data_IF_788390403511
#
_entry.id   IF_788390403511
#
_cell.length_a   1.000
_cell.length_b   1.000
_cell.length_c   1.000
_cell.angle_alpha   90.00
_cell.angle_beta   90.00
_cell.angle_gamma   90.00
#
_symmetry.space_group_name_H-M   'P 1'
#
loop_
_entity.id
_entity.type
_entity.pdbx_description
1 polymer ?
#
# COMPACT_ATOMS: atom_id res chain seq x y z
N UNK A 1 -4.02 1.87 12.39
CA UNK A 1 -4.02 0.80 11.84
C UNK A 1 -4.35 -0.73 12.72
N UNK A 2 -4.71 -1.39 12.24
CA UNK A 2 -5.13 -2.90 12.75
C UNK A 2 -4.89 -4.05 11.88
N UNK A 3 -5.62 -5.00 12.48
CA UNK A 3 -5.51 -6.49 11.59
C UNK A 3 -5.97 -5.99 10.52
N UNK A 4 -5.35 -6.21 9.26
CA UNK A 4 -5.50 -6.01 8.17
C UNK A 4 -6.62 -4.96 7.68
N UNK A 5 -5.59 -3.96 8.45
CA UNK A 5 -6.07 -2.84 7.69
C UNK A 5 -4.88 -1.88 7.80
N UNK A 6 -4.78 -0.57 6.89
CA UNK A 6 -3.24 0.16 6.61
C UNK A 6 -3.87 1.55 6.85
N UNK A 7 -4.97 1.60 7.53
CA UNK A 7 -5.73 2.96 7.03
C UNK A 7 -5.08 4.05 8.39
N UNK A 8 -4.36 4.86 7.53
CA UNK A 8 -3.73 6.49 7.99
C UNK A 8 -4.58 7.37 7.76
N UNK A 9 -4.64 8.59 9.17
CA UNK A 9 -5.40 10.08 9.04
C UNK A 9 -3.87 10.90 9.05
N UNK A 10 -3.49 11.19 7.62
CA UNK A 10 -2.59 12.47 7.57
C UNK A 10 -3.74 13.91 7.98
N UNK A 11 -2.74 14.87 8.82
CA UNK A 11 -3.46 16.01 9.11
C UNK A 11 -2.59 16.92 8.92
N UNK A 12 -2.61 17.97 7.86
CA UNK A 12 -2.00 18.84 8.13
C UNK A 12 -2.75 20.49 8.43
N UNK A 13 -2.18 21.61 8.97
CA UNK A 13 -2.98 22.88 8.96
C UNK A 13 -3.86 23.09 7.86
N UNK A 14 -3.35 22.80 6.23
CA UNK A 14 -4.29 23.12 4.99
C UNK A 14 -5.04 21.83 4.60
N UNK A 15 -4.75 20.45 5.12
CA UNK A 15 -5.70 19.41 4.43
C UNK A 15 -5.50 18.08 5.64
N UNK A 16 -6.69 17.06 5.27
CA UNK A 16 -6.64 16.51 5.95
C UNK A 16 -7.01 15.04 4.90
N UNK A 17 -5.75 13.99 4.77
CA UNK A 17 -6.04 13.02 4.17
C UNK A 17 -6.42 11.99 4.86
N UNK A 18 -7.50 10.76 4.33
CA UNK A 18 -7.52 9.68 4.93
C UNK A 18 -7.05 8.54 4.35
N UNK A 19 -6.39 7.73 4.25
CA UNK A 19 -5.49 6.89 3.47
C UNK A 19 -5.70 5.45 3.61
N UNK A 20 -6.05 5.13 2.41
CA UNK A 20 -5.95 3.45 2.44
C UNK A 20 -7.66 2.97 3.39
N UNK A 21 -8.82 3.80 3.26
CA UNK A 21 -9.82 3.40 4.44
C UNK A 21 -10.46 1.91 4.24
N UNK A 22 -9.73 1.04 3.93
CA UNK A 22 -10.36 -0.64 3.98
C UNK A 22 -9.75 -1.08 5.29
N UNK A 23 -10.48 -2.33 5.29
CA UNK A 23 -10.35 -3.24 5.97
C UNK A 23 -11.13 -4.72 6.03
N UNK A 24 -10.38 -5.60 6.01
CA UNK A 24 -10.52 -6.90 5.56
C UNK A 24 -10.14 -7.82 6.83
N UNK A 25 -11.18 -8.99 6.60
CA UNK A 25 -10.67 -10.16 7.67
C UNK A 25 -9.53 -10.72 7.55
N UNK A 26 -9.05 -10.87 9.05
CA UNK A 26 -7.76 -11.63 9.05
C UNK A 26 -7.98 -13.06 7.86
N UNK A 27 -6.48 -13.79 8.04
CA UNK A 27 -6.44 -14.96 7.34
C UNK A 27 -7.20 -16.01 7.79
N UNK A 28 -7.36 -16.98 7.63
CA UNK A 28 -7.89 -18.88 7.44
C UNK A 28 -6.83 -19.04 9.24
N UNK A 29 -5.42 -18.63 8.79
CA UNK A 29 -4.52 -18.92 9.96
C UNK A 29 -3.67 -18.48 11.20
N UNK A 30 -4.88 -16.98 11.04
CA UNK A 30 -4.99 -15.95 12.21
C UNK A 30 -5.46 -16.63 13.59
N UNK A 31 -4.72 -16.75 14.14
CA UNK A 31 -5.81 -17.38 15.74
C UNK A 31 -5.93 -16.93 16.75
N UNK A 32 -7.58 -16.41 15.99
CA UNK A 32 -8.71 -16.28 16.70
C UNK A 32 -10.02 -17.19 16.03
N UNK A 33 -11.00 -16.89 16.62
CA UNK A 33 -12.02 -17.45 16.30
C UNK A 33 -12.76 -16.56 14.63
N UNK A 34 -13.68 -16.91 13.86
CA UNK A 34 -14.14 -16.34 13.05
C UNK A 34 -14.94 -15.21 13.65
N UNK A 35 -15.52 -15.58 14.21
CA UNK A 35 -16.31 -14.44 15.16
C UNK A 35 -15.99 -13.49 15.54
N UNK A 36 -14.85 -13.65 16.23
CA UNK A 36 -13.75 -12.37 16.66
C UNK A 36 -12.93 -11.56 15.48
N UNK A 37 -12.40 -12.39 14.73
CA UNK A 37 -11.86 -11.62 13.22
C UNK A 37 -13.09 -10.76 12.33
N UNK A 38 -14.60 -10.70 12.42
CA UNK A 38 -15.64 -10.34 11.84
C UNK A 38 -15.99 -8.84 12.82
N UNK A 39 -15.91 -9.41 14.38
CA UNK A 39 -16.02 -8.44 15.35
C UNK A 39 -14.74 -7.16 15.20
N UNK A 40 -13.24 -7.28 15.02
CA UNK A 40 -12.29 -6.26 15.04
C UNK A 40 -12.48 -6.06 13.63
N UNK A 41 -12.68 -6.95 12.30
CA UNK A 41 -12.72 -6.28 11.55
C UNK A 41 -13.63 -5.08 11.19
N UNK A 42 -15.19 -5.51 12.03
CA UNK A 42 -16.75 -4.18 12.00
C UNK A 42 -15.70 -3.11 13.26
N UNK A 43 -15.33 -3.26 14.01
CA UNK A 43 -14.48 -2.27 14.73
C UNK A 43 -13.42 -1.14 14.38
N UNK A 44 -12.73 -2.02 13.90
CA UNK A 44 -11.84 -0.93 12.57
C UNK A 44 -12.36 -0.41 11.74
N UNK A 45 -13.45 -0.90 10.94
CA UNK A 45 -14.43 -0.36 10.16
C UNK A 45 -15.13 1.16 10.72
N UNK A 46 -15.67 0.88 11.82
CA UNK A 46 -15.67 2.13 12.60
C UNK A 46 -15.26 3.36 12.81
N UNK A 47 -13.83 2.80 13.34
CA UNK A 47 -12.92 3.37 13.58
C UNK A 47 -12.68 4.72 12.45
N UNK A 48 -12.48 3.75 11.44
CA UNK A 48 -12.19 4.69 9.82
C UNK A 48 -13.02 5.54 9.28
N UNK A 49 -14.97 4.77 9.91
CA UNK A 49 -15.80 5.62 9.50
C UNK A 49 -16.01 7.36 10.03
N UNK A 50 -15.21 6.73 11.52
CA UNK A 50 -15.26 7.41 12.25
C UNK A 50 -13.88 8.72 11.94
N UNK A 51 -12.85 8.42 11.75
CA UNK A 51 -11.79 9.16 11.27
C UNK A 51 -12.08 9.69 9.74
N UNK A 52 -12.55 9.30 8.72
CA UNK A 52 -13.79 9.81 7.41
C UNK A 52 -14.27 11.29 7.54
N UNK A 53 -15.12 11.04 8.74
CA UNK A 53 -15.93 12.55 9.03
C UNK A 53 -15.24 13.99 9.21
N UNK A 54 -13.96 13.47 9.26
CA UNK A 54 -12.94 14.56 9.44
C UNK A 54 -11.60 15.21 8.23
N UNK A 55 -12.02 13.78 7.54
CA UNK A 55 -11.26 13.95 6.24
C UNK A 55 -11.60 14.43 5.10
N UNK A 56 -10.77 15.84 4.41
CA UNK A 56 -11.19 16.29 3.57
C UNK A 56 -10.87 15.23 1.87
N UNK A 57 -10.07 14.64 2.28
CA UNK A 57 -9.71 13.89 0.98
C UNK A 57 -9.24 12.13 1.12
N UNK A 58 -9.73 11.20 0.35
CA UNK A 58 -9.40 10.07 0.41
C UNK A 58 -8.48 9.56 -0.51
N UNK A 59 -6.96 9.12 -0.10
CA UNK A 59 -6.64 8.49 -0.74
C UNK A 59 -6.34 6.78 -0.58
N UNK A 60 -6.75 6.33 -2.26
CA UNK A 60 -6.65 5.05 -2.78
C UNK A 60 -5.62 4.78 -3.34
N UNK A 61 -4.28 3.85 -2.48
CA UNK A 61 -2.94 3.38 -3.00
C UNK A 61 -3.51 2.02 -4.07
N UNK A 62 -4.30 1.39 -3.97
CA UNK A 62 -4.51 0.33 -4.98
C UNK A 62 -6.05 -0.54 -4.34
N UNK A 63 -6.27 -1.55 -5.06
CA UNK A 63 -7.86 -1.68 -4.85
C UNK A 63 -7.77 -3.10 -4.34
N UNK A 64 -7.43 -3.60 -3.01
CA UNK A 64 -7.17 -4.46 -2.38
C UNK A 64 -8.18 -4.17 -1.17
N UNK A 65 -8.91 -5.02 -0.52
CA UNK A 65 -9.97 -4.50 -0.06
C UNK A 65 -9.64 -4.24 1.59
N UNK A 66 -8.26 -4.36 1.87
CA UNK A 66 -7.83 -4.08 3.25
C UNK A 66 -7.18 -2.79 3.34
N UNK A 67 -7.01 -2.05 1.75
CA UNK A 67 -7.00 -0.53 1.65
C UNK A 67 -8.10 0.04 1.14
N UNK A 68 -9.05 -0.24 0.73
CA UNK A 68 -10.25 0.67 0.57
C UNK A 68 -11.71 -0.40 0.80
N UNK A 69 -12.81 -0.02 1.77
CA UNK A 69 -13.93 -0.28 1.85
C UNK A 69 -14.88 -0.24 0.53
N UNK A 70 -16.05 -0.79 0.18
CA UNK A 70 -16.61 -0.35 -0.99
C UNK A 70 -17.52 0.39 -0.51
N UNK A 71 -17.87 1.01 -1.22
CA UNK A 71 -18.91 2.19 -1.03
C UNK A 71 -20.66 1.61 -0.42
N UNK A 72 -20.85 0.57 -0.89
CA UNK A 72 -22.24 0.15 -0.58
C UNK A 72 -22.34 -0.51 1.11
N UNK A 73 -20.95 -0.66 1.38
CA UNK A 73 -20.95 -1.44 2.94
C UNK A 73 -20.84 0.13 3.77
N UNK A 74 -20.16 0.83 3.25
CA UNK A 74 -19.98 2.45 4.03
C UNK A 74 -19.59 3.50 3.18
N UNK A 75 -20.82 4.25 2.77
CA UNK A 75 -21.17 4.84 1.62
C UNK A 75 -20.72 6.50 2.49
N UNK A 76 -20.61 6.64 3.81
CA UNK A 76 -20.48 7.86 4.61
C UNK A 76 -18.91 8.33 4.55
N UNK A 77 -18.18 6.88 4.07
CA UNK A 77 -16.62 7.55 3.90
C UNK A 77 -16.34 8.16 3.11
N UNK A 78 -16.99 8.30 1.63
CA UNK A 78 -16.89 8.85 0.17
C UNK A 78 -18.03 9.72 -0.16
N UNK A 79 -19.00 10.07 0.89
CA UNK A 79 -19.53 11.29 0.74
C UNK A 79 -19.17 12.65 0.63
N UNK A 80 -19.39 13.63 -0.40
CA UNK A 80 -18.92 14.97 -0.31
C UNK A 80 -17.35 15.07 -0.61
N UNK A 81 -16.24 13.73 -0.89
CA UNK A 81 -15.18 14.06 -0.51
C UNK A 81 -14.29 14.00 -2.02
N UNK A 82 -13.02 14.76 -1.83
CA UNK A 82 -12.41 14.32 -3.30
C UNK A 82 -11.25 13.03 -3.04
N UNK A 83 -11.54 12.34 -3.91
CA UNK A 83 -10.78 10.54 -4.13
C UNK A 83 -10.05 10.58 -5.06
N UNK A 84 -8.47 10.89 -4.32
CA UNK A 84 -7.09 10.63 -4.67
C UNK A 84 -7.35 9.06 -5.24
N UNK A 85 -7.11 8.60 -6.18
CA UNK A 85 -7.62 7.12 -6.13
C UNK A 85 -6.18 6.68 -7.32
N UNK A 86 -5.49 5.53 -6.99
CA UNK A 86 -4.37 4.74 -8.32
C UNK A 86 -5.18 4.77 -9.73
N UNK A 87 -4.80 5.04 -10.64
CA UNK A 87 -5.06 4.53 -11.74
C UNK A 87 -5.54 3.90 -12.09
N UNK A 88 -7.40 3.84 -12.40
CA UNK A 88 -7.72 2.32 -12.48
C UNK A 88 -7.79 1.18 -13.83
N UNK A 89 -6.89 1.60 -14.63
CA UNK A 89 -6.69 1.07 -16.18
C UNK A 89 -5.75 1.05 -16.53
N UNK A 90 -4.56 1.36 -16.44
CA UNK A 90 -3.39 1.03 -16.36
C UNK A 90 -2.08 0.51 -15.06
N UNK A 91 -0.93 -0.16 -15.08
CA UNK A 91 -0.03 -0.27 -13.97
C UNK A 91 -0.86 -1.05 -13.03
N UNK A 92 -2.03 -2.00 -13.30
CA UNK A 92 -2.89 -3.15 -12.48
C UNK A 92 -3.18 -4.22 -13.01
N UNK A 93 -2.99 -5.49 -11.70
CA UNK A 93 -3.45 -6.65 -12.38
C UNK A 93 -5.12 -6.73 -12.28
N UNK A 94 -5.42 -7.53 -13.23
CA UNK A 94 -6.49 -8.01 -13.27
C UNK A 94 -8.16 -8.10 -12.47
N UNK A 95 -7.45 -8.57 -11.28
CA UNK A 95 -8.35 -8.76 -9.74
C UNK A 95 -8.67 -7.37 -8.70
N UNK A 96 -7.45 -6.24 -8.77
CA UNK A 96 -8.17 -5.02 -8.78
C UNK A 96 -8.47 -3.67 -9.81
N UNK A 97 -8.28 -4.10 -11.33
CA UNK A 97 -8.81 -3.94 -12.10
C UNK A 97 -10.48 -3.50 -12.20
N UNK A 98 -10.76 -5.08 -11.86
CA UNK A 98 -12.42 -5.53 -11.86
C UNK A 98 -12.80 -4.58 -10.58
N UNK A 99 -11.97 -4.96 -9.45
CA UNK A 99 -12.36 -4.31 -7.94
C UNK A 99 -12.20 -2.47 -8.10
N UNK A 100 -11.66 -1.72 -8.83
CA UNK A 100 -11.44 -0.63 -9.30
C UNK A 100 -13.35 -0.75 -10.16
N UNK A 101 -13.41 -1.11 -10.66
CA UNK A 101 -14.32 -0.94 -11.57
C UNK A 101 -16.21 -1.00 -10.75
N UNK A 102 -15.74 -2.23 -10.03
CA UNK A 102 -16.85 -2.21 -8.43
C UNK A 102 -17.38 -0.92 -7.77
N UNK A 103 -16.24 -0.50 -6.90
CA UNK A 103 -15.89 0.85 -6.25
C UNK A 103 -16.25 1.98 -7.12
N UNK A 104 -16.08 2.33 -8.36
CA UNK A 104 -16.35 3.36 -9.02
C UNK A 104 -17.71 3.49 -9.30
N UNK A 105 -18.09 2.18 -9.51
CA UNK A 105 -19.28 2.02 -10.43
C UNK A 105 -20.68 2.24 -8.80
N UNK A 106 -20.46 1.64 -7.84
CA UNK A 106 -20.62 1.91 -6.70
C UNK A 106 -20.91 3.44 -5.91
N UNK A 107 -19.66 3.65 -6.58
CA UNK A 107 -19.63 5.83 -6.41
C UNK A 107 -21.01 6.37 -6.87
N UNK A 108 -20.65 6.38 -8.25
CA UNK A 108 -21.61 6.29 -10.13
C UNK A 108 -22.90 6.21 -9.24
N UNK A 109 -23.28 4.63 -8.77
CA UNK A 109 -24.63 4.40 -8.81
C UNK A 109 -25.28 5.32 -7.46
N UNK A 110 -24.69 5.71 -6.44
CA UNK A 110 -24.77 6.63 -5.33
C UNK A 110 -25.32 7.80 -5.47
N UNK A 111 -24.95 8.05 -6.94
CA UNK A 111 -25.36 9.36 -7.67
C UNK A 111 -26.57 9.45 -8.84
N UNK A 112 -26.96 8.35 -9.02
CA UNK A 112 -28.30 7.95 -9.92
C UNK A 112 -27.53 7.50 -11.59
N UNK A 113 -25.97 7.74 -11.71
CA UNK A 113 -25.11 7.96 -12.41
C UNK A 113 -24.86 6.35 -12.56
N UNK A 114 -24.31 5.65 -14.06
CA UNK A 114 -23.96 4.20 -14.37
C UNK A 114 -22.34 4.78 -14.77
N UNK A 115 -21.90 3.70 -14.36
CA UNK A 115 -20.22 3.50 -14.44
C UNK A 115 -19.61 3.96 -15.75
N UNK A 116 -20.02 3.23 -17.06
CA UNK A 116 -20.38 3.78 -18.62
C UNK A 116 -20.54 5.40 -18.70
N UNK A 117 -20.97 6.31 -18.11
CA UNK A 117 -21.08 7.39 -18.28
C UNK A 117 -19.48 8.07 -18.49
N UNK A 118 -19.05 7.54 -17.80
CA UNK A 118 -17.40 7.90 -17.17
C UNK A 118 -16.13 6.81 -17.57
N UNK A 119 -16.85 6.43 -18.84
CA UNK A 119 -15.88 5.41 -19.57
C UNK A 119 -15.60 5.94 -20.48
N UNK A 120 -14.24 5.72 -21.47
CA UNK A 120 -13.92 5.83 -22.49
C UNK A 120 -13.48 5.17 -23.56
N UNK A 121 -13.11 4.95 -24.66
CA UNK A 121 -12.36 3.73 -25.29
C UNK A 121 -11.05 4.21 -25.06
N UNK A 122 -10.21 3.19 -24.53
CA UNK A 122 -8.76 2.77 -24.23
C UNK A 122 -8.03 3.22 -24.81
N UNK A 123 -6.66 3.65 -24.83
CA UNK A 123 -5.90 4.55 -25.33
C UNK A 123 -4.33 3.64 -25.73
N UNK A 124 -3.99 3.60 -26.86
CA UNK A 124 -2.76 3.00 -26.93
C UNK A 124 -1.81 3.49 -26.11
N UNK A 125 -0.88 2.62 -25.67
CA UNK A 125 -0.13 2.85 -24.64
C UNK A 125 1.56 2.05 -25.23
N UNK A 126 2.75 3.10 -24.89
CA UNK A 126 3.92 1.95 -25.19
C UNK A 126 4.44 2.20 -23.56
N UNK A 127 4.49 0.86 -23.11
CA UNK A 127 4.39 0.90 -21.81
C UNK A 127 5.69 -0.34 -21.82
N UNK A 128 7.20 0.59 -21.47
CA UNK A 128 8.19 0.29 -21.45
C UNK A 128 8.67 -1.16 -20.17
N UNK A 129 9.60 -1.98 -19.73
CA UNK A 129 9.30 -2.77 -18.61
C UNK A 129 9.55 -2.33 -17.24
N UNK A 130 8.85 -2.28 -16.82
CA UNK A 130 8.79 -1.64 -15.17
C UNK A 130 10.13 -2.24 -14.91
N UNK A 131 10.87 -3.23 -14.78
CA UNK A 131 12.20 -3.76 -14.27
C UNK A 131 13.15 -2.37 -14.48
N UNK A 132 13.19 -1.99 -15.52
CA UNK A 132 14.00 -0.89 -16.19
C UNK A 132 14.22 -0.01 -15.42
N UNK A 133 13.23 -0.01 -14.49
CA UNK A 133 12.84 1.46 -13.65
C UNK A 133 13.93 1.04 -12.54
N UNK A 134 14.36 -0.44 -12.25
CA UNK A 134 14.70 -0.93 -10.89
C UNK A 134 16.07 -0.96 -11.18
N UNK A 135 16.98 0.33 -11.24
CA UNK A 135 18.38 -0.71 -11.75
C UNK A 135 18.98 -1.32 -10.17
N UNK A 136 18.87 -0.86 -8.79
CA UNK A 136 19.75 -1.84 -8.16
C UNK A 136 19.31 -3.24 -7.94
N UNK A 137 17.77 -3.21 -8.01
CA UNK A 137 17.55 -4.67 -7.98
C UNK A 137 17.76 -5.78 -9.15
N UNK A 138 17.79 -4.91 -10.45
CA UNK A 138 18.98 -5.27 -11.38
C UNK A 138 20.18 -5.65 -11.33
N UNK A 139 21.18 -4.90 -10.72
CA UNK A 139 22.22 -5.47 -10.55
C UNK A 139 22.57 -6.45 -9.55
N UNK A 140 21.72 -6.51 -8.31
CA UNK A 140 22.09 -7.55 -7.02
C UNK A 140 22.20 -8.69 -7.03
N UNK A 141 23.12 -9.31 -6.67
CA UNK A 141 23.81 -10.84 -6.60
C UNK A 141 22.79 -11.30 -5.90
N UNK A 142 22.53 -12.37 -6.70
CA UNK A 142 20.75 -13.52 -5.87
C UNK A 142 22.06 -14.51 -5.73
N UNK A 143 23.04 -15.07 -5.83
CA UNK A 143 23.94 -15.86 -6.02
C UNK A 143 23.63 -17.10 -6.48
N UNK A 144 22.78 -18.74 -5.75
CA UNK A 144 22.61 -19.52 -6.31
C UNK A 144 21.45 -19.55 -6.72
N UNK A 145 20.45 -18.30 -6.24
CA UNK A 145 19.14 -18.50 -6.84
C UNK A 145 18.96 -17.42 -7.96
N UNK A 146 19.85 -16.70 -8.80
CA UNK A 146 20.10 -16.38 -9.88
C UNK A 146 19.16 -16.85 -10.94
N UNK A 147 19.70 -17.88 -11.18
CA UNK A 147 18.89 -18.58 -12.05
C UNK A 147 17.33 -18.80 -11.85
N UNK A 148 16.68 -19.05 -10.79
CA UNK A 148 15.50 -18.86 -10.87
C UNK A 148 14.75 -17.86 -10.64
N UNK A 149 15.54 -16.84 -10.25
CA UNK A 149 15.47 -15.40 -10.28
C UNK A 149 15.32 -14.74 -12.29
N UNK A 150 15.89 -14.78 -12.83
CA UNK A 150 16.06 -14.84 -14.42
C UNK A 150 14.46 -15.60 -14.73
N UNK A 151 14.42 -16.57 -14.47
CA UNK A 151 13.21 -17.75 -15.07
C UNK A 151 11.93 -16.71 -14.90
N UNK A 152 11.66 -16.16 -13.27
CA UNK A 152 10.74 -15.80 -12.82
C UNK A 152 10.55 -14.36 -13.57
N UNK A 153 11.74 -13.45 -13.88
CA UNK A 153 11.77 -12.51 -14.21
C UNK A 153 11.17 -12.56 -15.73
N UNK A 154 11.44 -13.22 -16.31
CA UNK A 154 11.54 -13.80 -18.03
C UNK A 154 9.60 -14.16 -18.05
N UNK A 155 9.15 -14.66 -17.05
CA UNK A 155 7.87 -15.10 -16.93
C UNK A 155 6.83 -13.91 -16.87
N UNK A 156 7.34 -13.46 -15.59
CA UNK A 156 7.10 -11.74 -15.25
C UNK A 156 6.53 -11.09 -16.61
N UNK A 157 7.48 -10.65 -17.22
CA UNK A 157 7.60 -9.97 -18.41
C UNK A 157 6.74 -10.40 -19.26
N UNK A 158 6.92 -11.59 -19.44
CA UNK A 158 5.32 -12.30 -20.57
C UNK A 158 4.07 -11.99 -19.90
N UNK A 159 4.11 -12.05 -18.73
CA UNK A 159 2.54 -11.36 -18.35
C UNK A 159 2.75 -10.23 -18.24
N UNK A 160 3.20 -9.33 -18.10
CA UNK A 160 3.50 -8.07 -18.05
C UNK A 160 2.50 -7.38 -19.83
N UNK A 161 3.41 -8.17 -21.07
CA UNK A 161 2.92 -8.14 -21.94
C UNK A 161 1.50 -8.57 -22.18
N UNK A 162 1.11 -9.28 -21.67
CA UNK A 162 -0.40 -9.81 -21.63
C UNK A 162 -1.43 -8.55 -20.88
N UNK A 163 -0.71 -8.26 -19.84
CA UNK A 163 -1.49 -6.93 -19.05
C UNK A 163 -1.87 -5.59 -19.89
N UNK A 164 -0.17 -5.27 -20.79
CA UNK A 164 -0.51 -4.28 -21.53
C UNK A 164 -1.72 -4.49 -22.54
N UNK A 165 -1.69 -5.11 -23.00
CA UNK A 165 -2.85 -5.85 -24.22
C UNK A 165 -3.91 -5.56 -23.36
N UNK A 166 -4.12 -6.52 -22.05
CA UNK A 166 -5.17 -6.10 -21.59
C UNK A 166 -6.02 -4.77 -21.29
N UNK A 167 -5.25 -3.58 -20.82
CA UNK A 167 -5.19 -2.78 -20.73
C UNK A 167 -5.72 -1.60 -22.29
N UNK A 168 -5.29 -2.04 -23.18
CA UNK A 168 -5.78 -1.06 -24.61
C UNK A 168 -6.37 -1.87 -25.47
N UNK A 169 -7.53 -3.04 -24.90
CA UNK A 169 -8.27 -3.56 -25.15
C UNK A 169 -9.68 -3.50 -24.24
N UNK A 170 -9.66 -2.83 -22.97
CA UNK A 170 -10.79 -2.73 -22.07
C UNK A 170 -11.38 -1.34 -22.26
N UNK A 171 -12.28 -1.08 -21.92
CA UNK A 171 -12.67 0.44 -21.67
C UNK A 171 -11.82 1.04 -20.27
N UNK A 172 -11.46 2.40 -20.52
CA UNK A 172 -10.73 3.07 -19.49
C UNK A 172 -11.97 4.01 -18.96
N UNK A 173 -11.84 4.02 -17.80
CA UNK A 173 -12.44 5.14 -16.70
C UNK A 173 -12.09 6.86 -16.66
N UNK A 174 -12.57 7.61 -16.52
CA UNK A 174 -12.24 8.94 -16.75
C UNK A 174 -11.72 9.37 -15.40
N UNK A 175 -11.02 10.86 -15.68
CA UNK A 175 -11.39 11.53 -14.26
C UNK A 175 -12.86 12.37 -14.28
N UNK A 176 -13.70 12.31 -13.12
CA UNK A 176 -14.85 13.07 -13.13
C UNK A 176 -15.08 13.35 -11.76
N UNK A 177 -15.79 14.66 -12.07
CA UNK A 177 -16.88 14.88 -11.28
C UNK A 177 -18.20 13.99 -11.34
N UNK A 178 -18.59 13.50 -10.08
CA UNK A 178 -19.57 12.49 -9.98
C UNK A 178 -20.03 12.87 -8.44
N UNK A 179 -21.37 13.35 -8.95
CA UNK A 179 -22.41 14.44 -7.74
C UNK A 179 -21.19 15.29 -7.38
N UNK A 180 -21.15 14.88 -5.54
CA UNK A 180 -20.43 15.99 -5.04
C UNK A 180 -19.32 15.17 -5.15
N UNK A 181 -18.70 13.98 -5.27
CA UNK A 181 -17.71 13.48 -5.31
C UNK A 181 -16.57 14.33 -6.69
N UNK A 182 -15.24 14.37 -6.25
CA UNK A 182 -14.20 14.56 -7.57
C UNK A 182 -13.42 13.63 -7.39
N UNK A 183 -13.03 12.90 -8.62
CA UNK A 183 -12.35 11.35 -8.77
C UNK A 183 -10.82 11.92 -9.46
N UNK A 184 -10.10 12.02 -9.04
CA UNK A 184 -8.33 11.82 -9.51
C UNK A 184 -7.33 11.25 -9.75
N UNK A 185 -6.76 10.27 -10.95
CA UNK A 185 -6.08 9.58 -10.55
C UNK A 185 -4.71 10.19 -10.45
N UNK A 186 -3.98 9.79 -9.18
CA UNK A 186 -3.18 10.59 -8.28
C UNK A 186 -1.05 9.64 -8.83
N UNK A 187 -1.37 8.98 -9.80
CA UNK A 187 0.03 8.23 -10.33
C UNK A 187 1.18 9.28 -10.35
N UNK A 188 1.96 9.30 -10.32
CA UNK A 188 3.51 10.11 -10.01
C UNK A 188 2.91 11.99 -10.20
N UNK A 189 1.84 11.82 -9.30
CA UNK A 189 1.41 13.61 -9.43
C UNK A 189 1.84 14.15 -8.16
N UNK A 190 2.00 15.58 -7.91
CA UNK A 190 1.94 16.42 -7.23
C UNK A 190 1.24 17.58 -7.22
N UNK A 191 0.52 17.50 -5.50
CA UNK A 191 -0.59 18.48 -5.44
C UNK A 191 -0.05 19.39 -4.29
N UNK A 192 -0.21 20.35 -3.88
CA UNK A 192 -0.03 21.29 -3.12
C UNK A 192 -1.79 22.19 -2.35
N UNK A 193 -1.54 21.92 -1.80
CA UNK A 193 -2.69 22.67 -0.72
C UNK A 193 -2.04 23.90 0.17
N UNK A 194 -1.91 24.60 -0.06
CA UNK A 194 -1.53 25.89 1.38
C UNK A 194 0.11 25.95 1.08
N UNK A 195 0.66 25.08 1.90
CA UNK A 195 1.61 25.24 2.55
C UNK A 195 2.25 23.82 2.76
N UNK A 196 1.04 22.57 2.41
CA UNK A 196 1.44 21.40 1.97
C UNK A 196 1.52 21.37 0.97
N UNK A 197 2.65 20.38 0.34
CA UNK A 197 3.09 19.59 -0.35
C UNK A 197 3.08 17.93 -0.67
N UNK A 198 2.15 17.52 -1.73
CA UNK A 198 1.82 16.37 -1.32
C UNK A 198 2.22 15.47 -2.96
N UNK A 199 3.30 14.46 -2.80
CA UNK A 199 3.77 13.96 -3.87
C UNK A 199 3.46 12.22 -3.89
N UNK A 200 2.97 11.79 -5.06
CA UNK A 200 2.67 10.29 -5.21
C UNK A 200 3.65 9.65 -6.42
N UNK A 201 3.95 8.44 -5.66
CA UNK A 201 4.60 7.63 -6.38
C UNK A 201 4.07 7.40 -8.13
N UNK A 202 4.79 7.07 -9.17
CA UNK A 202 4.66 6.30 -9.96
C UNK A 202 4.13 4.92 -9.39
N UNK A 203 3.68 3.94 -10.33
CA UNK A 203 3.22 2.55 -9.87
C UNK A 203 4.48 1.83 -9.67
N UNK A 204 4.16 1.12 -8.43
CA UNK A 204 5.04 0.38 -7.63
C UNK A 204 4.47 -1.34 -7.63
N UNK A 205 5.73 -2.22 -8.05
CA UNK A 205 5.36 -3.02 -7.67
C UNK A 205 4.71 -3.76 -5.88
N UNK A 206 3.74 -4.42 -6.22
CA UNK A 206 3.29 -4.73 -4.43
C UNK A 206 4.20 -5.95 -4.26
N UNK A 207 5.14 -5.50 -3.30
CA UNK A 207 6.43 -6.59 -2.97
C UNK A 207 6.84 -6.49 -3.86
N UNK A 208 7.27 -7.78 -4.45
CA UNK A 208 8.34 -8.44 -5.21
C UNK A 208 7.85 -7.54 -7.05
N UNK A 209 9.30 -7.94 -7.98
CA UNK A 209 8.94 -7.72 -9.25
C UNK A 209 8.17 -8.69 -10.12
N UNK A 210 7.03 -8.13 -10.61
CA UNK A 210 6.37 -8.47 -11.51
C UNK A 210 5.02 -9.63 -10.55
N UNK A 211 4.77 -9.45 -9.43
CA UNK A 211 3.79 -10.28 -8.62
C UNK A 211 2.90 -10.04 -9.48
N UNK A 212 1.81 -11.05 -9.04
CA UNK A 212 0.40 -11.19 -9.48
C UNK A 212 -0.18 -10.12 -8.68
N UNK A 213 0.36 -9.71 -7.84
CA UNK A 213 -0.49 -8.48 -6.99
C UNK A 213 -0.95 -7.28 -7.66
N UNK A 214 -0.02 -7.03 -8.65
CA UNK A 214 -0.13 -5.59 -8.87
C UNK A 214 0.74 -5.06 -8.66
N UNK A 215 0.36 -3.18 -8.99
CA UNK A 215 0.74 -2.39 -8.39
C UNK A 215 0.03 -1.26 -7.75
N UNK A 216 0.78 -0.63 -6.50
CA UNK A 216 0.51 0.16 -5.34
C UNK A 216 1.18 1.79 -5.68
N UNK A 217 0.59 2.83 -4.84
CA UNK A 217 1.09 4.20 -4.54
C UNK A 217 1.63 4.40 -3.32
N UNK A 218 3.16 4.80 -3.46
CA UNK A 218 3.40 5.65 -2.11
C UNK A 218 2.80 7.05 -1.94
N UNK A 219 3.07 7.62 -0.81
CA UNK A 219 2.19 8.90 -0.74
C UNK A 219 3.34 9.60 0.15
N UNK A 220 4.15 11.07 0.16
CA UNK A 220 4.63 11.62 0.55
C UNK A 220 4.14 13.06 1.23
N UNK A 221 4.10 13.00 2.31
CA UNK A 221 3.11 14.47 2.69
C UNK A 221 4.21 15.70 3.39
N UNK A 222 4.11 16.87 2.98
CA UNK A 222 5.46 17.48 3.48
C UNK A 222 4.39 18.77 3.89
N UNK A 223 5.08 19.09 5.17
CA UNK A 223 4.51 20.52 5.22
C UNK A 223 5.21 20.91 6.81
N UNK A 224 5.87 22.48 6.67
CA UNK A 224 6.10 23.08 7.81
C UNK A 224 7.82 22.24 8.36
N UNK A 225 8.93 21.84 7.20
CA UNK A 225 9.76 20.97 7.75
C UNK A 225 9.83 19.87 8.20
N UNK A 226 8.42 19.22 8.16
CA UNK A 226 7.94 17.85 8.61
C UNK A 226 7.64 17.09 7.56
N UNK A 227 7.84 15.77 7.33
CA UNK A 227 7.36 14.80 5.98
C UNK A 227 6.91 13.67 6.61
N UNK A 228 6.47 12.99 5.82
CA UNK A 228 5.36 11.98 6.27
C UNK A 228 5.58 10.92 4.98
N UNK A 229 6.16 10.12 4.96
CA UNK A 229 6.13 8.61 3.72
C UNK A 229 5.44 7.86 4.65
N UNK A 230 4.43 7.36 3.34
CA UNK A 230 3.65 5.97 3.45
C UNK A 230 3.90 5.27 2.22
N UNK A 231 4.34 4.32 2.64
CA UNK A 231 4.86 3.18 1.51
C UNK A 231 3.81 2.40 0.38
N UNK A 232 2.45 1.99 1.44
CA UNK A 232 1.65 1.63 0.81
C UNK A 232 2.31 -0.49 1.13
N UNK A 233 1.49 -1.25 0.18
CA UNK A 233 2.23 -2.67 -0.03
C UNK A 233 3.62 -2.87 -0.56
N UNK A 234 4.34 -2.17 0.19
CA UNK A 234 5.95 -2.80 -0.67
C UNK A 234 6.32 -3.76 0.33
N UNK A 235 6.12 -4.65 1.05
CA UNK A 235 6.14 -5.62 1.61
C UNK A 235 7.81 -6.30 2.07
N UNK A 236 8.26 -4.54 3.12
CA UNK A 236 9.40 -4.81 3.40
C UNK A 236 9.78 -3.74 3.56
N UNK A 237 10.36 -2.42 2.13
CA UNK A 237 10.50 -2.82 1.18
C UNK A 237 11.10 -3.60 0.47
N UNK A 238 10.55 -5.04 -0.03
CA UNK A 238 11.38 -5.90 -0.89
C UNK A 238 12.55 -5.15 -2.09
N UNK A 239 12.11 -4.46 -2.61
CA UNK A 239 12.91 -4.14 -3.67
C UNK A 239 14.00 -2.73 -3.33
N UNK A 240 14.92 -3.21 -4.18
CA UNK A 240 16.70 -2.26 -3.28
C UNK A 240 16.09 -0.77 -3.61
N UNK A 241 15.35 -0.60 -5.05
CA UNK A 241 15.13 1.10 -5.56
C UNK A 241 14.09 1.71 -4.90
N UNK A 242 12.62 0.84 -3.94
CA UNK A 242 12.06 1.38 -3.54
C UNK A 242 12.38 1.67 -1.72
N UNK A 243 13.33 0.97 -1.22
CA UNK A 243 14.31 1.40 -0.42
C UNK A 243 15.23 2.60 -0.74
N UNK A 244 15.77 2.74 -1.87
CA UNK A 244 16.41 4.01 -2.11
C UNK A 244 15.20 4.84 -2.22
N UNK A 245 14.13 4.87 -2.59
CA UNK A 245 13.85 5.98 -2.80
C UNK A 245 13.01 6.78 -1.27
N UNK A 246 13.22 5.96 -0.55
CA UNK A 246 12.69 5.84 1.09
C UNK A 246 13.70 6.87 1.55
N UNK A 247 15.26 6.37 1.31
CA UNK A 247 16.28 6.78 1.78
C UNK A 247 16.48 8.42 1.18
N UNK A 248 16.22 8.52 -0.13
CA UNK A 248 16.74 9.75 -1.03
C UNK A 248 15.19 10.47 -0.55
N UNK A 249 14.10 10.36 0.14
CA UNK A 249 12.90 11.16 0.70
C UNK A 249 13.51 11.55 1.72
N UNK A 250 14.25 11.22 2.41
CA UNK A 250 14.62 11.47 4.59
C UNK A 250 13.27 12.27 5.00
N UNK A 251 12.38 11.07 5.31
CA UNK A 251 11.27 11.80 5.98
C UNK A 251 11.38 11.40 7.47
N UNK A 252 10.86 12.62 8.22
CA UNK A 252 10.59 12.50 9.99
C UNK A 252 9.81 11.04 10.43
N UNK A 253 9.40 10.53 9.65
CA UNK A 253 8.10 9.57 9.54
C UNK A 253 8.36 8.86 8.35
N UNK A 254 8.07 7.45 9.02
CA UNK A 254 7.96 5.98 8.00
C UNK A 254 6.78 5.27 8.18
N UNK A 255 5.89 5.16 7.66
CA UNK A 255 5.26 4.42 7.62
C UNK A 255 4.63 3.07 6.63
N UNK A 256 5.61 2.32 6.86
CA UNK A 256 5.60 1.34 5.93
C UNK A 256 5.11 -0.53 6.34
N UNK A 257 4.95 -0.56 5.09
CA UNK A 257 4.45 -2.06 5.21
C UNK A 257 5.75 -2.94 5.98
N UNK A 258 5.45 -4.25 6.64
CA UNK A 258 6.15 -5.05 6.57
C UNK A 258 6.34 -6.16 6.18
N UNK A 259 6.95 -7.26 5.66
CA UNK A 259 7.16 -8.39 4.86
C UNK A 259 6.50 -9.12 5.65
N UNK A 260 6.25 -10.09 4.39
CA UNK A 260 4.70 -10.95 4.28
C UNK A 260 5.22 -12.39 5.22
N UNK A 261 5.81 -12.11 6.23
CA UNK A 261 6.40 -13.30 7.09
C UNK A 261 5.62 -14.84 7.25
N UNK A 262 3.97 -14.26 7.59
CA UNK A 262 3.36 -15.45 7.88
C UNK A 262 3.36 -16.40 6.45
N UNK A 263 3.63 -15.33 5.27
CA UNK A 263 3.92 -16.67 3.84
C UNK A 263 5.20 -17.15 3.57
N UNK A 264 6.18 -17.39 4.47
CA UNK A 264 7.42 -17.53 4.77
C UNK A 264 7.57 -19.31 4.56
N UNK A 265 7.97 -19.54 3.08
CA UNK A 265 8.17 -21.26 3.45
C UNK A 265 7.18 -21.22 2.23
N UNK A 266 6.09 -20.59 1.66
CA UNK A 266 5.14 -20.50 1.23
C UNK A 266 5.34 -20.15 -0.07
N UNK A 267 4.82 -18.82 -0.24
CA UNK A 267 5.14 -17.59 -1.47
C UNK A 267 6.43 -16.85 -0.71
N UNK A 268 7.16 -16.63 -0.37
CA UNK A 268 7.93 -15.83 0.45
C UNK A 268 8.80 -16.79 0.64
N UNK A 269 10.29 -16.77 -0.28
CA UNK A 269 11.24 -17.53 -0.12
C UNK A 269 12.16 -16.72 1.07
N UNK A 270 13.40 -17.49 1.66
CA UNK A 270 14.63 -17.06 2.23
C UNK A 270 15.01 -15.61 1.44
N UNK A 271 15.64 -15.90 0.50
CA UNK A 271 15.82 -14.58 -0.28
C UNK A 271 15.38 -13.64 -0.39
N UNK A 272 13.79 -13.65 -0.53
CA UNK A 272 12.88 -12.25 -0.30
C UNK A 272 13.01 -11.79 0.71
N UNK A 273 12.86 -12.62 1.13
CA UNK A 273 12.36 -12.33 3.15
C UNK A 273 13.92 -11.62 3.24
N UNK A 274 15.19 -11.84 3.41
CA UNK A 274 16.14 -11.23 3.24
C UNK A 274 16.44 -9.94 3.11
N UNK A 275 15.91 -9.86 1.81
CA UNK A 275 15.99 -8.43 0.86
C UNK A 275 15.25 -7.48 1.46
N UNK A 276 14.09 -7.74 1.71
CA UNK A 276 12.91 -6.51 2.85
C UNK A 276 13.70 -6.59 4.14
N UNK A 277 14.13 -7.18 4.92
CA UNK A 277 15.14 -6.70 6.57
C UNK A 277 16.29 -6.30 5.94
N UNK A 278 16.75 -6.24 5.35
CA UNK A 278 18.19 -5.99 4.84
C UNK A 278 17.47 -4.05 4.28
N UNK A 279 17.28 -4.20 3.50
CA UNK A 279 16.32 -2.86 2.79
C UNK A 279 16.07 -1.80 4.18
N UNK A 280 15.46 -2.53 4.63
CA UNK A 280 14.65 -2.17 6.06
C UNK A 280 15.86 -1.60 7.09
N UNK A 281 17.05 -2.36 7.05
CA UNK A 281 18.14 -1.63 7.63
C UNK A 281 18.80 -0.74 7.38
N UNK A 282 18.66 -0.78 5.68
CA UNK A 282 19.39 0.65 4.87
C UNK A 282 18.77 1.70 5.32
N UNK A 283 17.19 1.39 5.54
CA UNK A 283 16.34 3.05 5.95
C UNK A 283 16.73 3.21 7.18
N UNK A 284 16.79 2.41 8.21
CA UNK A 284 16.98 2.53 9.66
C UNK A 284 18.49 3.75 9.82
N UNK A 285 19.43 2.57 8.84
CA UNK A 285 20.87 3.61 8.79
C UNK A 285 21.34 4.80 8.41
N UNK A 286 20.28 5.37 7.30
CA UNK A 286 20.99 6.12 6.64
C UNK A 286 19.38 6.87 6.40
N UNK A 287 18.34 7.12 7.06
CA UNK A 287 17.28 7.95 6.92
C UNK A 287 17.34 9.22 8.13
N UNK A 288 17.35 10.30 8.10
CA UNK A 288 17.09 11.07 9.66
C UNK A 288 15.21 10.18 10.58
N UNK A 289 14.76 9.81 9.75
CA UNK A 289 13.57 9.33 10.48
C UNK A 289 13.54 8.69 12.03
N UNK A 290 12.76 9.47 12.91
CA UNK A 290 12.83 9.11 14.28
C UNK A 290 11.88 8.11 14.50
N UNK A 291 11.04 8.19 14.12
CA UNK A 291 10.19 7.19 14.18
C UNK A 291 9.54 6.34 12.89
N UNK A 292 9.46 5.06 13.30
CA UNK A 292 9.04 4.21 11.64
C UNK A 292 8.18 3.04 12.63
N UNK A 293 6.79 2.93 11.64
CA UNK A 293 5.46 2.26 11.90
C UNK A 293 5.61 1.47 11.15
N UNK A 294 6.23 0.04 11.73
CA UNK A 294 6.39 -1.06 10.39
C UNK A 294 5.49 -2.29 11.06
N UNK A 295 4.06 -2.50 10.17
CA UNK A 295 3.21 -3.02 10.22
C UNK A 295 2.47 -3.73 9.11
N UNK A 296 1.34 -3.95 8.91
CA UNK A 296 -0.13 -4.26 7.75
C UNK A 296 0.74 -5.53 7.86
N UNK A 297 1.63 -5.83 6.99
CA UNK A 297 1.12 -7.33 6.66
C UNK A 297 2.61 -8.10 7.30
N UNK A 298 3.35 -7.83 8.55
CA UNK A 298 4.33 -8.07 9.73
C UNK A 298 3.22 -9.18 10.44
N UNK A 299 2.23 -8.13 11.30
CA UNK A 299 1.07 -8.31 12.34
C UNK A 299 0.82 -9.59 11.80
N UNK A 300 0.56 -10.45 10.83
CA UNK A 300 -0.61 -11.29 10.73
C UNK A 300 0.07 -12.56 11.04
N UNK A 301 1.27 -12.82 11.70
CA UNK A 301 2.03 -14.08 12.47
C UNK A 301 2.44 -13.69 13.96
N UNK A 302 2.77 -14.37 14.80
CA UNK A 302 3.20 -13.98 16.09
C UNK A 302 4.81 -14.14 16.16
N UNK A 303 4.91 -15.30 15.20
CA UNK A 303 6.92 -15.07 15.18
C UNK A 303 7.29 -14.03 14.30
N UNK A 304 6.07 -12.56 13.76
CA UNK A 304 7.15 -11.51 13.03
C UNK A 304 8.56 -11.28 13.62
N UNK A 305 8.30 -10.95 14.85
CA UNK A 305 9.82 -10.15 15.73
C UNK A 305 10.83 -10.96 15.48
N UNK A 306 11.01 -12.53 15.75
CA UNK A 306 12.02 -13.32 15.50
C UNK A 306 12.46 -13.55 13.97
N UNK A 307 11.71 -13.59 13.19
CA UNK A 307 11.68 -13.50 11.62
C UNK A 307 12.45 -12.00 11.38
N UNK A 308 12.17 -11.23 12.12
CA UNK A 308 12.80 -9.60 11.50
C UNK A 308 13.56 -8.77 12.22
N UNK A 309 14.52 -9.91 13.36
CA UNK A 309 15.02 -9.65 14.61
C UNK A 309 16.00 -8.49 13.91
N UNK A 310 16.83 -8.72 13.00
CA UNK A 310 18.10 -7.75 12.41
C UNK A 310 17.43 -6.32 12.22
N UNK A 311 16.31 -6.05 11.88
CA UNK A 311 15.80 -4.84 12.01
C UNK A 311 15.66 -3.92 13.19
N UNK A 312 14.89 -4.61 13.85
CA UNK A 312 14.90 -3.80 15.90
C UNK A 312 15.89 -3.90 16.35
N UNK A 313 17.37 -4.86 16.08
CA UNK A 313 18.03 -4.72 16.57
C UNK A 313 19.19 -3.47 15.81
N UNK A 314 19.42 -3.16 14.37
CA UNK A 314 19.27 -2.19 14.00
C UNK A 314 19.10 -0.48 14.49
N UNK A 315 17.69 -0.60 14.71
CA UNK A 315 16.68 0.32 14.91
C UNK A 315 16.98 0.50 16.75
N UNK A 316 17.62 -0.23 17.28
CA UNK A 316 17.63 -0.44 18.78
C UNK A 316 19.29 0.40 18.79
N UNK A 317 20.36 0.18 17.98
CA UNK A 317 21.64 0.69 17.96
C UNK A 317 21.73 2.09 17.09
N UNK A 318 20.70 2.22 16.04
CA UNK A 318 20.54 3.30 15.51
C UNK A 318 19.81 4.87 16.26
N UNK A 319 19.41 4.21 17.39
CA UNK A 319 18.43 5.32 18.18
C UNK A 319 17.10 5.67 18.25
N UNK A 320 16.76 4.47 16.86
CA UNK A 320 15.59 5.18 16.57
C UNK A 320 14.02 3.74 16.81
N UNK A 321 13.11 4.93 16.75
CA UNK A 321 11.84 3.81 17.24
C UNK A 321 11.24 3.09 15.74
N UNK A 322 11.76 2.08 15.75
CA UNK A 322 10.83 1.13 14.99
C UNK A 322 9.65 -0.05 15.60
N UNK A 323 8.77 0.31 15.68
CA UNK A 323 7.35 0.29 16.47
C UNK A 323 6.58 0.02 15.28
N UNK A 324 5.09 -0.86 15.98
CA UNK A 324 3.82 -1.16 15.31
C UNK A 324 3.05 -0.15 15.56
N UNK A 325 1.85 -0.24 15.14
CA UNK A 325 0.79 1.11 15.08
C UNK A 325 0.33 1.13 16.41
N UNK A 326 -0.10 -0.69 17.04
CA UNK A 326 -0.38 -0.51 18.57
C UNK A 326 0.36 -0.31 19.59
N UNK A 327 1.99 -0.58 19.47
CA UNK A 327 2.92 0.14 20.11
C UNK A 327 2.72 1.69 20.40
N UNK A 328 2.29 2.43 19.02
CA UNK A 328 2.27 3.67 19.12
C UNK A 328 1.25 4.15 20.03
N UNK A 329 0.22 3.36 19.83
CA UNK A 329 -1.09 3.79 20.53
C UNK A 329 -0.94 3.37 22.30
N UNK A 330 0.33 2.88 22.41
CA UNK A 330 1.06 2.24 24.02
C UNK A 330 0.31 0.80 24.46
N UNK A 331 -0.22 0.12 23.05
CA UNK A 331 -0.74 -1.26 23.02
C UNK A 331 0.31 -2.21 22.75
N UNK A 332 0.13 -4.15 23.08
CA UNK A 332 1.20 -4.70 22.29
C UNK A 332 0.27 -5.32 21.11
N UNK A 333 0.63 -5.53 20.31
CA UNK A 333 -0.15 -6.10 19.43
C UNK A 333 -0.88 -7.29 19.57
N UNK A 334 -2.00 -7.14 18.91
CA UNK A 334 -2.78 -8.52 19.12
C UNK A 334 -2.52 -9.68 18.61
N UNK A 335 -1.59 -9.47 17.81
CA UNK A 335 -0.95 -11.31 17.71
C UNK A 335 0.22 -11.45 19.01
N UNK A 336 1.07 -10.61 19.39
CA UNK A 336 1.89 -11.21 20.00
C UNK A 336 0.90 -11.84 21.62
N UNK A 337 -0.35 -11.06 21.96
CA UNK A 337 -0.65 -11.54 23.22
C UNK A 337 -1.62 -13.13 22.67
N UNK A 338 -1.97 -13.43 21.50
CA UNK A 338 -2.21 -14.71 21.19
C UNK A 338 -1.37 -16.06 21.23
N UNK A 339 -0.51 -15.15 20.51
CA UNK A 339 0.95 -16.50 20.32
C UNK A 339 1.50 -17.09 21.94
N UNK A 340 1.44 -16.18 22.95
CA UNK A 340 2.22 -16.69 24.00
C UNK A 340 1.18 -18.00 25.09
N UNK A 341 0.27 -18.92 24.56
CA UNK A 341 -0.35 -19.87 24.96
C UNK A 341 0.69 -21.10 24.45
#
# INVERSE_FOLDING_TARGET
MGAKASSVLVQTPDIKILVDPGTAEMQGSYPLPDSDKRRLRHKALQAIVGAAKTADTIFISHYHYDHHTLPQEAPELYQGKRLWIKDPNRWICRSQWQRARIFLGQICMSRGEALESICRQPERIEAGDPFDELPLASRKDYGDYRQRKEELSRKGKAKFGQLVEFWQTNPWVEEAAIGDNEVLFVDGREIEAGSTRIRFTKPLFHGLEYTPLGWVIGLVVECGGAKVLYTSDLQGPTIEDYAQWVIDENPSIIIADGPATYLFGYTVNRVNLERGIENMCRILRQTSAEIIIYDHHLLREPRFRERTSRAWEVADRAGKRLITAAEQLGEEPLVLKLGGG
#
